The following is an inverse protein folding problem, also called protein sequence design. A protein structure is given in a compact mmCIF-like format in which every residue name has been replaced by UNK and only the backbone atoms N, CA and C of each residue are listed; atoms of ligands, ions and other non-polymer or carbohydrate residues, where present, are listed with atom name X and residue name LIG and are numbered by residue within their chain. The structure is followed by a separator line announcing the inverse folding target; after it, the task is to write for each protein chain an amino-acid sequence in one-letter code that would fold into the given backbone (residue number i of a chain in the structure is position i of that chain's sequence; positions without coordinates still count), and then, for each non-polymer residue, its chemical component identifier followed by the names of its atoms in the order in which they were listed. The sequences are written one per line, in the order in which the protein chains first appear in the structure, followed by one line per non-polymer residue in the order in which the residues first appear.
data_IF_864807600744
#
_entry.id   IF_864807600744
#
_cell.length_a   1.000
_cell.length_b   1.000
_cell.length_c   1.000
_cell.angle_alpha   90.00
_cell.angle_beta   90.00
_cell.angle_gamma   90.00
#
_symmetry.space_group_name_H-M   'P 1'
#
loop_
_entity.id
_entity.type
_entity.pdbx_description
1 polymer ?
#
# COMPACT_ATOMS: atom_id res chain seq x y z
N UNK A 1 -10.67 -6.57 -8.44
CA UNK A 1 -9.04 -6.96 -7.60
C UNK A 1 -9.50 -5.89 -6.53
N UNK A 2 -8.44 -5.41 -5.63
CA UNK A 2 -8.03 -4.34 -4.80
C UNK A 2 -6.97 -3.97 -4.98
N UNK A 3 -6.67 -2.90 -4.50
CA UNK A 3 -5.50 -1.81 -4.39
C UNK A 3 -5.12 -1.24 -3.19
N UNK A 4 -4.46 -1.49 -2.38
CA UNK A 4 -4.70 -0.78 -1.23
C UNK A 4 -3.31 0.41 -0.74
N UNK A 5 -2.69 0.73 -1.81
CA UNK A 5 -2.12 2.09 -2.47
C UNK A 5 -2.04 2.78 -3.73
N UNK A 6 -2.57 3.81 -3.50
CA UNK A 6 -2.93 4.32 -4.28
C UNK A 6 -2.97 6.64 -4.09
N UNK A 7 -2.46 7.06 -5.06
CA UNK A 7 -2.36 8.68 -4.94
C UNK A 7 -3.07 9.61 -5.40
N UNK A 8 -3.59 10.77 -5.22
CA UNK A 8 -4.47 11.42 -5.66
C UNK A 8 -3.63 12.90 -5.36
N UNK A 9 -4.73 14.14 -6.00
CA UNK A 9 -3.81 15.95 -5.74
C UNK A 9 -3.54 15.74 -4.45
N UNK A 10 -3.69 15.05 -3.51
CA UNK A 10 -3.70 15.83 -2.69
C UNK A 10 -1.68 15.52 -1.92
N UNK A 11 -1.47 14.45 -2.49
CA UNK A 11 0.44 14.43 -3.09
C UNK A 11 0.58 14.73 -4.00
N UNK A 12 0.69 14.27 -4.83
CA UNK A 12 1.59 13.69 -6.36
C UNK A 12 0.79 13.03 -7.11
N UNK A 13 0.28 12.27 -7.00
CA UNK A 13 -1.08 11.71 -7.85
C UNK A 13 -1.99 12.93 -8.88
N UNK A 14 -2.11 12.42 -10.13
CA UNK A 14 -2.61 13.41 -11.15
C UNK A 14 -4.26 13.58 -10.78
N UNK A 15 -4.88 12.71 -9.94
CA UNK A 15 -6.29 12.39 -10.28
C UNK A 15 -6.72 12.92 -8.85
N UNK A 16 -7.99 13.29 -9.42
CA UNK A 16 -9.02 13.79 -8.05
C UNK A 16 -9.22 12.94 -7.00
N UNK A 17 -9.85 12.27 -5.81
CA UNK A 17 -10.23 10.89 -5.19
C UNK A 17 -11.55 10.24 -6.58
N UNK A 18 -12.42 11.80 -6.52
CA UNK A 18 -13.80 10.66 -7.55
C UNK A 18 -12.77 10.29 -8.70
N UNK A 19 -12.41 10.91 -9.65
CA UNK A 19 -12.10 10.61 -11.19
C UNK A 19 -10.74 9.43 -10.60
N UNK A 20 -9.91 9.25 -9.72
CA UNK A 20 -9.29 8.05 -9.05
C UNK A 20 -9.86 6.50 -8.98
N UNK A 21 -10.74 7.08 -8.37
CA UNK A 21 -11.99 5.60 -8.01
C UNK A 21 -12.49 4.85 -9.04
N UNK A 22 -13.10 6.51 -10.00
CA UNK A 22 -14.20 6.15 -11.73
C UNK A 22 -12.81 5.32 -12.31
N UNK A 23 -11.67 5.49 -12.41
CA UNK A 23 -10.53 4.71 -13.33
C UNK A 23 -10.28 3.24 -13.05
N UNK A 24 -10.16 3.37 -11.72
CA UNK A 24 -9.92 1.82 -11.10
C UNK A 24 -11.19 0.85 -11.15
N UNK A 25 -12.38 1.52 -11.17
CA UNK A 25 -13.50 1.07 -11.49
C UNK A 25 -13.68 0.39 -12.66
N UNK A 26 -13.28 1.22 -13.69
CA UNK A 26 -13.36 1.23 -15.43
C UNK A 26 -12.12 -0.09 -15.69
N UNK A 27 -10.96 -0.09 -14.42
CA UNK A 27 -10.39 -1.01 -14.61
C UNK A 27 -10.61 -2.72 -14.28
N UNK A 28 -11.37 -2.69 -13.56
CA UNK A 28 -12.16 -3.76 -12.69
C UNK A 28 -11.46 -4.33 -11.04
N UNK A 29 -11.21 -3.05 -10.80
CA UNK A 29 -10.88 -2.92 -9.33
C UNK A 29 -12.47 -2.92 -8.47
N UNK A 30 -12.49 -3.37 -7.65
CA UNK A 30 -13.66 -3.41 -6.80
C UNK A 30 -13.54 -2.80 -5.44
N UNK A 31 -12.33 -2.33 -4.85
CA UNK A 31 -12.17 -1.78 -4.13
C UNK A 31 -10.80 -0.61 -3.76
N UNK A 32 -10.34 0.25 -3.69
CA UNK A 32 -9.11 1.12 -3.34
C UNK A 32 -8.74 1.67 -2.26
N UNK A 33 -7.79 1.67 -1.84
CA UNK A 33 -7.57 2.91 -0.28
C UNK A 33 -6.63 4.05 -1.15
N UNK A 34 -6.98 5.04 -0.74
CA UNK A 34 -6.41 6.43 -1.42
C UNK A 34 -5.07 6.33 0.08
N UNK A 35 -3.85 6.69 -0.27
CA UNK A 35 -2.90 6.66 0.62
C UNK A 35 -2.10 7.80 0.06
N UNK A 36 -2.42 8.59 -0.03
CA UNK A 36 -1.79 9.93 -0.82
C UNK A 36 0.07 9.87 0.59
N UNK A 37 1.01 10.47 -0.08
CA UNK A 37 2.18 10.87 0.70
C UNK A 37 1.72 11.82 1.68
N UNK A 38 2.44 11.79 3.24
CA UNK A 38 2.38 12.32 4.23
C UNK A 38 3.44 12.49 4.95
N UNK A 39 3.77 13.46 5.84
CA UNK A 39 4.40 13.79 6.80
C UNK A 39 3.62 14.60 7.68
N UNK A 40 4.59 15.01 9.11
CA UNK A 40 4.53 15.87 9.79
C UNK A 40 2.96 17.28 9.31
N UNK A 41 3.71 17.71 7.90
CA UNK A 41 3.10 19.25 7.81
C UNK A 41 1.67 18.71 6.67
N UNK A 42 1.15 18.03 6.05
CA UNK A 42 0.01 17.71 5.43
C UNK A 42 -1.03 16.47 6.06
N UNK A 43 -0.48 15.52 6.77
CA UNK A 43 -1.28 14.56 7.10
C UNK A 43 -2.34 14.58 8.07
N UNK A 44 -2.60 15.78 8.43
CA UNK A 44 -3.85 16.27 9.24
C UNK A 44 -4.95 16.84 8.44
N UNK A 45 -4.35 17.16 6.75
CA UNK A 45 -4.95 18.28 6.19
C UNK A 45 -5.50 17.00 5.17
N UNK A 46 -4.54 16.11 4.89
CA UNK A 46 -5.11 15.47 3.79
C UNK A 46 -6.48 13.99 4.48
N UNK A 47 -6.10 13.63 5.89
CA UNK A 47 -7.05 12.74 6.23
C UNK A 47 -8.54 12.82 6.10
N UNK A 48 -8.53 14.02 6.98
CA UNK A 48 -10.18 14.56 7.08
C UNK A 48 -10.60 14.73 5.30
N UNK A 49 -10.03 15.11 4.63
CA UNK A 49 -10.66 15.52 3.16
C UNK A 49 -10.82 13.97 2.51
N UNK A 50 -10.18 12.86 2.88
CA UNK A 50 -9.78 12.23 2.18
C UNK A 50 -11.18 11.02 3.04
N UNK A 51 -11.53 11.18 4.31
CA UNK A 51 -12.21 10.38 5.00
C UNK A 51 -13.96 11.06 4.12
N UNK A 52 -14.22 11.87 4.20
CA UNK A 52 -15.32 13.16 3.84
C UNK A 52 -15.60 12.20 2.07
N UNK A 53 -14.57 12.44 1.04
CA UNK A 53 -14.33 12.23 -0.23
C UNK A 53 -14.94 10.84 -0.71
N UNK A 54 -13.87 9.99 0.30
CA UNK A 54 -14.14 8.75 0.31
C UNK A 54 -15.21 7.94 0.61
N UNK A 55 -15.67 8.44 1.73
CA UNK A 55 -17.84 8.19 1.82
C UNK A 55 -18.63 8.54 0.72
N UNK A 56 -18.25 9.72 -0.07
CA UNK A 56 -19.13 10.25 -0.51
C UNK A 56 -19.35 9.17 -2.09
N UNK A 57 -18.21 8.56 -2.43
CA UNK A 57 -17.94 7.89 -3.75
C UNK A 57 -18.25 6.67 -3.53
N UNK A 58 -17.98 5.81 -1.55
CA UNK A 58 -18.26 4.76 -1.64
C UNK A 58 -19.84 4.45 -0.97
N UNK A 59 -20.81 5.40 -0.93
CA UNK A 59 -21.96 5.49 -0.84
C UNK A 59 -22.69 5.41 -1.91
N UNK A 60 -22.21 5.38 -3.06
CA UNK A 60 -22.73 4.67 -4.50
C UNK A 60 -22.62 3.30 -4.71
N UNK A 61 -21.62 2.85 -4.07
CA UNK A 61 -21.63 1.58 -4.30
C UNK A 61 -21.26 0.54 -5.33
N UNK A 62 -20.49 1.35 -6.28
CA UNK A 62 -19.86 0.94 -7.75
C UNK A 62 -18.18 0.72 -7.61
N UNK A 63 -18.06 1.48 -6.41
CA UNK A 63 -16.75 0.93 -5.96
C UNK A 63 -16.51 0.83 -4.41
N UNK A 64 -15.80 0.54 -3.97
CA UNK A 64 -15.24 0.56 -1.94
C UNK A 64 -13.91 1.55 -2.09
N UNK A 65 -14.08 3.27 -1.42
CA UNK A 65 -12.85 3.58 -1.60
C UNK A 65 -12.27 4.10 -0.08
N UNK A 66 -10.73 3.19 0.66
CA UNK A 66 -10.69 3.37 2.06
C UNK A 66 -9.85 4.76 1.66
N UNK A 67 -10.15 5.54 3.58
CA UNK A 67 -9.09 6.76 3.02
C UNK A 67 -8.27 6.26 3.91
N UNK A 68 -6.51 6.68 3.54
CA UNK A 68 -5.38 6.00 4.43
C UNK A 68 -4.74 7.33 4.40
N UNK A 69 -3.27 6.74 4.67
CA UNK A 69 -1.71 7.76 4.40
C UNK A 69 -0.81 6.88 4.07
N UNK A 70 -0.09 7.39 3.38
CA UNK A 70 1.51 7.03 3.20
C UNK A 70 2.25 7.63 3.64
N UNK A 71 3.13 7.34 4.74
CA UNK A 71 3.96 7.85 5.80
C UNK A 71 5.11 7.67 4.88
N UNK A 72 5.75 8.85 4.37
CA UNK A 72 6.91 9.07 3.12
C UNK A 72 8.05 10.23 3.66
N UNK A 73 9.28 8.97 3.24
CA UNK A 73 10.21 9.96 3.69
C UNK A 73 10.84 10.69 5.50
N UNK A 74 9.69 10.66 6.22
CA UNK A 74 9.93 11.14 7.24
C UNK A 74 10.87 10.25 8.26
N UNK A 75 11.12 10.73 9.13
CA UNK A 75 12.58 10.26 9.88
C UNK A 75 12.23 8.77 10.67
N UNK A 76 12.97 7.81 10.29
CA UNK A 76 12.20 6.53 11.22
C UNK A 76 11.76 6.74 12.67
N UNK A 77 12.13 7.48 13.32
CA UNK A 77 11.99 7.65 14.29
C UNK A 77 10.49 8.15 14.92
N UNK A 78 9.97 8.93 13.96
CA UNK A 78 9.00 9.95 14.23
C UNK A 78 7.93 8.53 13.80
N UNK A 79 8.00 7.68 12.86
CA UNK A 79 6.85 6.56 11.98
C UNK A 79 6.07 5.95 13.64
N UNK A 80 6.64 5.84 14.47
CA UNK A 80 5.46 5.14 15.41
C UNK A 80 4.81 6.19 15.97
N UNK A 81 4.90 7.79 16.11
CA UNK A 81 4.05 8.39 16.58
C UNK A 81 3.23 9.00 15.67
N UNK A 82 3.59 9.17 14.61
CA UNK A 82 3.04 9.32 12.87
C UNK A 82 1.46 8.86 12.63
N UNK A 83 2.01 7.27 12.93
CA UNK A 83 0.84 5.75 12.57
C UNK A 83 0.00 6.20 13.42
N UNK A 84 0.21 6.05 14.47
CA UNK A 84 -1.10 6.58 15.74
C UNK A 84 -1.25 7.85 15.87
N UNK A 85 -1.06 9.21 15.21
CA UNK A 85 -1.59 10.33 14.91
C UNK A 85 -2.40 9.84 13.47
N UNK A 86 -2.14 9.24 12.61
CA UNK A 86 -2.85 8.99 11.38
C UNK A 86 -4.17 8.07 11.92
N UNK A 87 -3.89 7.04 12.62
CA UNK A 87 -5.08 6.54 13.12
C UNK A 87 -6.31 7.22 14.11
N UNK A 88 -5.61 7.80 15.25
CA UNK A 88 -6.33 8.78 15.61
C UNK A 88 -7.51 9.29 14.49
N UNK A 89 -6.60 10.07 13.75
CA UNK A 89 -7.72 10.84 12.47
C UNK A 89 -8.22 10.27 11.79
N UNK A 90 -8.39 8.65 12.03
CA UNK A 90 -9.39 8.36 10.99
C UNK A 90 -8.60 7.48 9.84
N UNK A 91 -7.84 7.34 9.93
CA UNK A 91 -6.63 6.72 8.74
C UNK A 91 -7.37 5.00 9.00
N UNK A 92 -7.76 4.56 7.64
CA UNK A 92 -8.77 3.02 7.87
C UNK A 92 -7.22 1.80 7.12
N UNK A 93 -6.27 2.72 6.47
CA UNK A 93 -5.14 1.83 6.08
C UNK A 93 -4.12 3.14 6.40
N UNK A 94 -2.89 2.41 7.18
CA UNK A 94 -1.55 3.02 6.91
C UNK A 94 -0.51 2.00 6.26
N UNK A 95 -0.13 2.88 5.31
CA UNK A 95 1.32 2.59 5.00
C UNK A 95 2.63 3.36 4.95
N UNK A 96 3.54 2.85 5.04
CA UNK A 96 4.50 3.69 5.41
C UNK A 96 5.67 3.25 3.40
N UNK A 97 6.19 3.97 2.99
CA UNK A 97 6.81 4.07 2.13
C UNK A 97 8.29 3.37 2.40
N UNK A 98 8.78 1.78 1.63
CA UNK A 98 9.67 1.15 2.13
C UNK A 98 10.73 1.90 1.16
N UNK A 99 12.06 1.12 1.93
CA UNK A 99 13.50 1.58 1.62
C UNK A 99 13.40 0.92 -0.23
N UNK A 100 12.92 1.45 -1.01
CA UNK A 100 12.87 1.01 -2.45
C UNK A 100 14.48 1.45 -3.39
N UNK A 101 14.36 0.95 -4.13
CA UNK A 101 15.83 1.05 -5.00
C UNK A 101 15.88 2.38 -5.81
N UNK A 102 14.87 3.09 -5.85
CA UNK A 102 14.95 4.17 -6.83
C UNK A 102 14.94 5.51 -6.43
N UNK A 103 14.59 5.85 -4.89
CA UNK A 103 14.58 6.67 -4.47
C UNK A 103 15.29 7.16 -3.09
N UNK A 104 15.79 8.13 -2.71
CA UNK A 104 16.47 8.13 -1.03
C UNK A 104 16.03 8.16 0.10
N UNK A 105 15.61 7.20 -0.21
CA UNK A 105 14.70 6.81 1.54
C UNK A 105 15.17 6.46 2.78
N UNK A 106 14.91 7.19 4.06
CA UNK A 106 16.31 7.26 5.06
C UNK A 106 16.26 5.87 5.04
N UNK A 107 17.78 5.45 5.90
CA UNK A 107 17.89 3.82 6.36
C UNK A 107 17.39 3.69 8.03
N UNK A 108 16.61 2.52 7.98
CA UNK A 108 16.06 1.72 9.09
C UNK A 108 14.63 1.98 8.69
N UNK A 109 13.75 3.06 7.45
CA UNK A 109 12.58 2.69 7.59
C UNK A 109 11.69 1.95 7.69
N UNK A 110 12.77 0.60 6.99
CA UNK A 110 11.99 -0.53 6.97
C UNK A 110 11.54 -0.99 8.20
N UNK A 111 12.75 -1.21 9.11
CA UNK A 111 12.67 -2.03 10.46
C UNK A 111 11.73 -0.72 11.46
N UNK A 112 11.71 0.70 11.21
CA UNK A 112 11.29 1.03 12.47
C UNK A 112 9.20 1.03 11.95
N UNK A 113 9.22 1.11 10.39
CA UNK A 113 7.53 0.94 10.24
C UNK A 113 7.39 -0.11 10.38
N UNK A 114 7.97 -1.79 10.51
CA UNK A 114 7.74 -2.71 11.29
C UNK A 114 7.35 -3.15 12.42
N UNK A 115 7.85 -2.04 13.13
CA UNK A 115 7.97 -2.01 14.58
C UNK A 115 6.47 -1.04 14.96
N UNK A 116 5.69 -0.36 14.02
CA UNK A 116 5.09 0.44 14.47
C UNK A 116 3.73 -0.13 14.41
N UNK A 117 2.44 0.82 14.15
CA UNK A 117 1.45 -0.08 14.11
C UNK A 117 0.66 0.62 12.52
N UNK A 118 1.03 -0.32 11.74
CA UNK A 118 0.94 -0.24 9.90
C UNK A 118 0.22 -1.41 9.33
N UNK A 119 -0.50 -0.97 8.03
CA UNK A 119 -0.61 -2.37 7.74
C UNK A 119 0.35 -2.54 6.43
N UNK A 120 0.64 -1.66 6.07
CA UNK A 120 1.15 -2.55 4.99
C UNK A 120 3.00 -1.61 4.44
N UNK A 121 4.18 -2.41 4.27
CA UNK A 121 5.00 -1.64 4.01
C UNK A 121 5.28 -1.69 2.75
N UNK A 122 5.50 -0.58 2.31
CA UNK A 122 5.22 -0.71 0.25
C UNK A 122 6.43 -1.02 -0.18
N UNK A 123 6.89 -1.25 -1.29
CA UNK A 123 8.26 -1.43 -1.76
C UNK A 123 9.14 -1.46 -1.59
N UNK A 124 9.77 -2.25 -0.09
CA UNK A 124 11.04 -2.02 0.57
C UNK A 124 12.14 -2.35 0.36
N UNK A 125 12.18 -2.76 -1.22
CA UNK A 125 13.71 -2.96 -1.88
C UNK A 125 14.34 -3.86 -1.24
N UNK A 126 15.27 -3.78 -1.04
CA UNK A 126 16.22 -5.10 -0.50
C UNK A 126 16.13 -5.14 1.01
N UNK A 127 14.80 -5.48 1.34
CA UNK A 127 14.61 -6.18 2.83
C UNK A 127 15.38 -7.06 3.58
N UNK A 128 15.72 -7.34 4.81
CA UNK A 128 16.37 -8.00 5.48
C UNK A 128 15.67 -9.59 5.89
N UNK A 129 16.56 -10.47 6.19
CA UNK A 129 15.76 -11.52 6.52
C UNK A 129 14.77 -11.23 8.03
N UNK A 130 15.52 -10.42 9.08
CA UNK A 130 15.52 -9.79 10.25
C UNK A 130 14.27 -9.00 10.15
N UNK A 131 14.05 -8.36 8.96
CA UNK A 131 12.53 -7.39 8.98
C UNK A 131 11.41 -8.12 8.31
N UNK A 132 11.82 -9.34 7.47
CA UNK A 132 10.36 -9.92 7.16
C UNK A 132 10.30 -11.18 8.18
N UNK A 133 11.09 -11.35 9.00
CA UNK A 133 10.74 -12.02 10.00
C UNK A 133 9.33 -11.28 10.92
N UNK A 134 10.02 -9.68 11.50
CA UNK A 134 9.40 -8.80 11.93
C UNK A 134 8.05 -9.13 11.28
N UNK A 135 7.59 -8.88 9.93
CA UNK A 135 6.47 -8.46 9.21
C UNK A 135 5.82 -9.53 9.60
N UNK A 136 6.17 -10.74 9.54
CA UNK A 136 5.81 -12.06 9.49
C UNK A 136 4.82 -12.62 11.30
N UNK A 137 5.63 -12.10 12.08
CA UNK A 137 4.99 -11.65 13.97
C UNK A 137 4.33 -10.91 13.86
N UNK A 138 4.56 -9.55 13.26
CA UNK A 138 3.47 -8.55 13.73
C UNK A 138 2.36 -8.48 12.61
N UNK A 139 2.04 -9.12 11.75
CA UNK A 139 1.10 -9.39 10.68
C UNK A 139 0.77 -8.09 10.02
N UNK A 140 2.37 -7.36 9.37
CA UNK A 140 2.72 -6.74 8.68
C UNK A 140 2.36 -6.90 7.14
N UNK A 141 1.56 -6.67 6.12
CA UNK A 141 1.84 -6.93 4.85
C UNK A 141 3.24 -6.41 4.07
N UNK A 142 3.63 -7.23 3.49
CA UNK A 142 4.73 -6.77 2.52
C UNK A 142 4.37 -6.73 0.81
N UNK A 143 4.51 -5.12 0.52
CA UNK A 143 4.29 -5.12 -1.19
C UNK A 143 4.89 -5.77 -2.31
N UNK A 144 4.20 -6.62 -2.68
CA UNK A 144 4.89 -6.60 -4.20
C UNK A 144 4.16 -5.44 -5.49
N UNK A 145 5.10 -4.79 -5.80
CA UNK A 145 3.78 -3.50 -6.44
C UNK A 145 4.30 -3.75 -8.05
N UNK A 146 3.45 -3.46 -8.59
CA UNK A 146 3.20 -3.26 -10.46
C UNK A 146 3.97 -1.66 -10.57
N UNK A 147 4.39 -0.86 -9.84
CA UNK A 147 4.78 0.54 -10.55
C UNK A 147 6.26 0.34 -10.51
N UNK A 148 6.53 0.79 -11.58
CA UNK A 148 8.11 0.70 -12.27
C UNK A 148 8.87 1.15 -11.57
N UNK A 149 10.03 0.45 -11.69
CA UNK A 149 11.27 0.93 -10.79
C UNK A 149 11.25 0.96 -8.91
N UNK A 150 10.01 0.54 -9.06
CA UNK A 150 10.08 0.19 -7.39
C UNK A 150 10.01 -1.55 -7.24
N UNK A 151 9.46 -1.70 -8.45
CA UNK A 151 9.09 -3.21 -8.43
C UNK A 151 10.61 -4.21 -9.07
N UNK A 152 11.94 -3.11 -9.20
CA UNK A 152 12.65 -4.03 -9.16
C UNK A 152 12.93 -5.12 -8.39
N UNK A 153 12.77 -5.01 -7.38
CA UNK A 153 13.24 -5.48 -5.52
C UNK A 153 12.16 -6.94 -5.41
N UNK A 154 11.09 -6.85 -6.19
CA UNK A 154 9.79 -7.98 -5.77
C UNK A 154 9.86 -8.97 -5.91
N UNK A 155 10.85 -9.76 -7.16
CA UNK A 155 11.69 -11.28 -6.83
C UNK A 155 12.61 -11.54 -5.21
N UNK A 156 12.84 -10.59 -4.78
CA UNK A 156 13.62 -10.90 -3.81
C UNK A 156 12.56 -10.31 -2.24
N UNK A 157 12.53 -9.48 -2.15
CA UNK A 157 10.58 -9.31 -1.55
C UNK A 157 9.95 -10.84 -1.01
N UNK A 158 9.69 -11.48 -2.69
CA UNK A 158 8.58 -12.66 -2.88
C UNK A 158 9.67 -13.52 -2.62
N UNK A 159 10.27 -13.98 -2.39
CA UNK A 159 11.69 -14.91 -1.86
C UNK A 159 12.04 -15.13 -0.70
N UNK A 160 12.46 -13.98 0.42
CA UNK A 160 12.27 -13.86 1.55
C UNK A 160 10.87 -14.32 2.26
N UNK A 161 9.79 -13.13 1.85
CA UNK A 161 8.23 -13.42 1.96
C UNK A 161 8.08 -15.37 2.32
N UNK A 162 8.10 -15.78 1.51
CA UNK A 162 7.85 -17.60 1.21
C UNK A 162 8.72 -17.96 2.43
N UNK A 163 10.31 -17.80 2.18
CA UNK A 163 10.94 -17.83 3.29
C UNK A 163 10.24 -17.88 5.14
N UNK A 164 10.16 -17.04 5.17
CA UNK A 164 9.69 -16.44 6.57
C UNK A 164 7.92 -16.36 6.53
N UNK A 165 7.68 -17.03 6.08
CA UNK A 165 6.25 -16.96 6.05
C UNK A 165 5.47 -15.41 5.99
N UNK A 166 6.06 -14.75 5.37
CA UNK A 166 5.49 -13.37 5.58
C UNK A 166 4.08 -13.08 4.84
N UNK A 167 3.10 -12.52 5.14
CA UNK A 167 2.34 -12.07 4.34
C UNK A 167 2.60 -10.83 3.08
N UNK A 168 2.16 -11.28 1.84
CA UNK A 168 2.56 -10.49 0.93
C UNK A 168 0.95 -9.81 0.19
N UNK A 169 1.04 -8.59 -0.04
CA UNK A 169 -0.19 -7.82 -1.14
C UNK A 169 0.20 -7.36 -1.97
N UNK A 170 -0.57 -7.33 -3.53
CA UNK A 170 -0.43 -6.93 -4.11
C UNK A 170 -1.02 -4.88 -4.72
N UNK A 171 -0.21 -4.37 -4.92
CA UNK A 171 -0.74 -2.83 -5.22
C UNK A 171 -0.02 -2.29 -6.37
N UNK A 172 -0.76 -1.05 -6.90
CA UNK A 172 -0.14 -0.62 -7.98
C UNK A 172 0.78 0.91 -7.88
N UNK A 173 0.54 1.33 -6.47
CA UNK A 173 0.89 2.62 -6.30
C UNK A 173 0.90 3.53 -7.45
N UNK A 174 -0.09 3.73 -7.72
CA UNK A 174 -1.00 4.21 -9.09
C UNK A 174 -1.05 6.23 -8.61
N UNK A 175 -0.37 6.54 -9.43
CA UNK A 175 -0.03 8.20 -9.47
C UNK A 175 -0.66 9.04 -10.88
N UNK A 176 -0.96 7.93 -11.58
CA UNK A 176 -1.30 8.17 -13.10
C UNK A 176 -2.44 7.02 -13.41
N UNK A 177 -3.47 7.63 -14.73
CA UNK A 177 -3.97 6.26 -15.18
C UNK A 177 -3.78 5.46 -15.89
N UNK A 178 -2.24 5.61 -16.13
CA UNK A 178 -1.54 4.59 -16.81
C UNK A 178 -1.19 3.38 -15.95
N UNK A 179 -0.96 3.66 -14.37
CA UNK A 179 -0.66 2.68 -13.49
C UNK A 179 -1.57 1.27 -13.32
N UNK A 180 -3.02 1.78 -13.77
CA UNK A 180 -3.71 0.56 -13.50
C UNK A 180 -3.64 -0.41 -14.18
N UNK A 181 -3.49 -1.77 -13.80
CA UNK A 181 -3.01 -2.65 -14.67
C UNK A 181 -4.02 -3.89 -15.20
N UNK A 182 -4.92 -4.09 -14.36
CA UNK A 182 -6.19 -5.14 -14.20
C UNK A 182 -5.38 -6.38 -13.64
N UNK A 183 -6.32 -6.89 -13.24
CA UNK A 183 -5.93 -9.26 -12.68
C UNK A 183 -5.06 -9.28 -13.30
N UNK A 184 -5.30 -9.77 -15.10
CA UNK A 184 -4.54 -10.56 -15.53
C UNK A 184 -2.78 -10.23 -15.95
N UNK A 185 -2.81 -8.63 -15.69
CA UNK A 185 -1.62 -8.31 -15.55
C UNK A 185 -0.57 -8.30 -14.23
N UNK A 186 -1.62 -8.20 -13.24
CA UNK A 186 -1.43 -8.25 -12.22
C UNK A 186 -0.86 -9.64 -11.37
N UNK A 187 -1.36 -10.65 -12.01
CA UNK A 187 -1.10 -12.31 -12.10
C UNK A 187 0.10 -12.48 -12.46
N UNK A 188 0.52 -11.47 -14.41
CA UNK A 188 1.76 -11.68 -14.66
C UNK A 188 2.69 -11.52 -13.72
N UNK A 189 3.30 -10.38 -13.14
CA UNK A 189 3.61 -9.30 -12.39
C UNK A 189 4.21 -10.20 -11.39
N UNK A 190 3.08 -10.95 -10.36
CA UNK A 190 3.51 -12.11 -9.30
C UNK A 190 4.20 -12.60 -10.10
N UNK A 191 3.66 -13.47 -10.66
CA UNK A 191 4.80 -14.79 -11.70
C UNK A 191 5.83 -14.43 -11.78
N UNK A 192 6.50 -13.33 -12.76
CA UNK A 192 7.57 -12.30 -13.06
C UNK A 192 8.57 -12.38 -11.47
N UNK A 193 7.68 -11.91 -10.49
CA UNK A 193 8.12 -11.92 -9.29
C UNK A 193 9.17 -13.24 -9.06
N UNK A 194 7.97 -14.22 -9.57
CA UNK A 194 8.82 -15.88 -8.80
C UNK A 194 7.69 -16.50 -7.90
N UNK A 195 6.50 -15.54 -7.95
CA UNK A 195 5.44 -16.24 -6.88
C UNK A 195 4.20 -17.26 -8.14
N UNK A 196 4.43 -19.02 -7.07
CA UNK A 196 3.75 -19.72 -7.71
C UNK A 196 1.99 -19.19 -7.96
N UNK A 197 0.94 -20.25 -8.44
CA UNK A 197 -0.54 -19.55 -9.01
C UNK A 197 -1.09 -19.42 -7.77
N UNK A 198 -0.76 -20.49 -6.90
CA UNK A 198 -1.34 -20.93 -5.27
C UNK A 198 -0.47 -19.26 -4.85
N UNK A 199 0.05 -18.89 -4.60
CA UNK A 199 1.25 -18.15 -4.19
C UNK A 199 0.63 -16.30 -4.61
N UNK A 200 0.22 -16.45 -5.23
CA UNK A 200 -0.28 -15.23 -6.18
C UNK A 200 -1.86 -15.29 -5.66
N UNK A 201 -2.71 -16.75 -5.69
CA UNK A 201 -3.71 -16.69 -5.11
C UNK A 201 -4.23 -16.31 -3.73
N UNK A 202 -3.20 -16.72 -2.73
CA UNK A 202 -2.83 -16.46 -1.73
C UNK A 202 -2.73 -14.45 -1.70
N UNK A 203 -2.02 -14.07 -2.22
CA UNK A 203 -1.51 -12.68 -2.31
C UNK A 203 -2.93 -11.87 -2.18
N UNK A 204 -3.47 -12.14 -3.57
CA UNK A 204 -4.82 -11.72 -3.77
C UNK A 204 -5.61 -11.59 -2.79
N UNK A 205 -5.83 -13.11 -1.90
CA UNK A 205 -7.05 -13.31 -0.63
C UNK A 205 -5.91 -12.41 0.46
N UNK A 206 -4.93 -12.33 0.35
CA UNK A 206 -4.66 -11.27 1.36
C UNK A 206 -5.06 -9.59 0.89
N UNK A 207 -5.14 -9.52 0.08
CA UNK A 207 -5.73 -8.10 0.19
C UNK A 207 -7.37 -7.94 0.35
N UNK A 208 -8.06 -8.94 -0.12
CA UNK A 208 -9.02 -8.96 0.58
C UNK A 208 -9.53 -9.47 2.08
N UNK A 209 -8.59 -9.95 3.06
CA UNK A 209 -8.48 -9.96 4.03
C UNK A 209 -8.34 -9.08 4.87
N UNK A 210 -7.64 -8.08 4.34
CA UNK A 210 -6.56 -6.70 5.08
C UNK A 210 -8.13 -5.85 4.61
N UNK A 211 -8.61 -5.86 3.71
CA UNK A 211 -9.77 -4.41 2.92
C UNK A 211 -10.84 -5.37 3.43
N UNK A 212 -10.99 -6.01 4.52
CA UNK A 212 -12.45 -6.30 4.93
C UNK A 212 -12.18 -6.42 6.72
N UNK A 213 -10.64 -6.77 6.69
CA UNK A 213 -10.19 -5.83 8.61
C UNK A 213 -11.12 -4.41 8.80
N UNK A 214 -10.40 -3.83 7.76
CA UNK A 214 -10.52 -2.73 7.95
C UNK A 214 -11.58 -1.66 8.21
N UNK A 215 -12.58 -2.11 7.20
CA UNK A 215 -14.22 -2.30 7.26
C UNK A 215 -14.95 -2.50 8.10
N UNK A 216 -14.13 -3.76 9.14
CA UNK A 216 -14.88 -3.88 10.37
C UNK A 216 -14.99 -2.77 11.43
#
# INVERSE_FOLDING_TARGET
MIDLHTHSIFSDGDLIPAELAQRAYAAGYKAIAITDHADHSNFDFILPRLIKGCSKITEKGNITVLPGIELTHVDPRDISDLSREARKLGAKIIVVHGQTLVEPVPAGTNKAALLADIDILAHPGLITEEEVKIAADRNIYLEITTRKGHSFSNGHVARLARRFQAQLVLNNDAHSPADFVGREMAAKIAQGAGLTAEETAVMFANSQNLFQKVCA
#
